data_IF_454855562253
#
_entry.id   IF_454855562253
#
_cell.length_a   1.000
_cell.length_b   1.000
_cell.length_c   1.000
_cell.angle_alpha   90.00
_cell.angle_beta   90.00
_cell.angle_gamma   90.00
#
_symmetry.space_group_name_H-M   'P 1'
#
loop_
_entity.id
_entity.type
_entity.pdbx_description
1 polymer ?
#
# COMPACT_ATOMS: atom_id res chain seq x y z
N UNK A 1 18.30 -21.23 24.03
CA UNK A 1 18.82 -20.24 22.74
C UNK A 1 18.81 -20.33 21.70
N UNK A 2 18.15 -21.13 20.81
CA UNK A 2 18.07 -21.02 19.54
C UNK A 2 18.18 -19.97 18.77
N UNK A 3 19.56 -19.81 18.13
CA UNK A 3 19.73 -18.49 16.89
C UNK A 3 18.70 -19.00 15.89
N UNK A 4 17.76 -18.51 15.86
CA UNK A 4 17.02 -18.04 14.54
C UNK A 4 17.72 -17.32 13.31
N UNK A 5 18.20 -18.16 12.84
CA UNK A 5 19.04 -18.01 11.68
C UNK A 5 17.91 -17.62 10.34
N UNK A 6 17.52 -16.01 10.76
CA UNK A 6 17.25 -15.26 9.69
C UNK A 6 17.18 -16.05 8.14
N UNK A 7 16.09 -16.43 7.64
CA UNK A 7 16.44 -17.03 6.60
C UNK A 7 16.59 -15.69 5.54
N UNK A 8 17.47 -15.98 4.91
CA UNK A 8 18.13 -14.63 3.80
C UNK A 8 17.03 -14.47 2.66
N UNK A 9 16.76 -13.04 2.61
CA UNK A 9 15.49 -12.43 1.95
C UNK A 9 16.36 -11.99 0.64
N UNK A 10 16.27 -12.14 -0.52
CA UNK A 10 16.37 -11.31 -1.63
C UNK A 10 15.35 -10.02 -1.79
N UNK A 11 15.76 -9.03 -2.12
CA UNK A 11 15.42 -7.87 -2.15
C UNK A 11 15.55 -7.21 -3.02
N UNK A 12 14.29 -6.98 -4.82
CA UNK A 12 14.57 -6.34 -5.71
C UNK A 12 14.83 -4.70 -5.67
N UNK A 13 15.88 -4.01 -5.95
CA UNK A 13 15.85 -2.55 -6.49
C UNK A 13 15.95 -2.80 -7.88
N UNK A 14 14.89 -1.61 -8.13
CA UNK A 14 14.57 -1.14 -9.05
C UNK A 14 15.07 0.56 -9.96
N UNK A 15 15.96 0.73 -11.03
CA UNK A 15 16.52 2.36 -11.08
C UNK A 15 15.91 2.37 -13.05
N UNK A 16 15.54 3.51 -11.95
CA UNK A 16 15.02 4.58 -13.91
C UNK A 16 16.32 4.10 -14.34
N UNK A 17 16.25 3.89 -15.52
CA UNK A 17 17.28 3.38 -16.80
C UNK A 17 17.83 4.93 -17.35
N UNK A 18 16.88 5.72 -17.04
CA UNK A 18 17.22 7.36 -17.77
C UNK A 18 17.72 8.49 -16.21
N UNK A 19 17.96 7.67 -15.18
CA UNK A 19 18.64 8.21 -13.72
C UNK A 19 16.97 9.35 -13.04
N UNK A 20 16.13 9.32 -13.94
CA UNK A 20 15.12 10.52 -12.89
C UNK A 20 14.86 10.05 -11.28
N UNK A 21 14.73 10.94 -10.73
CA UNK A 21 14.90 11.08 -9.37
C UNK A 21 13.86 10.11 -9.18
N UNK A 22 13.89 9.40 -7.71
CA UNK A 22 12.81 8.62 -7.18
C UNK A 22 12.66 9.32 -6.24
N UNK A 23 12.36 10.05 -5.92
CA UNK A 23 11.83 10.58 -4.64
C UNK A 23 11.04 11.99 -4.65
N UNK A 24 11.06 12.58 -3.58
CA UNK A 24 10.36 14.02 -4.06
C UNK A 24 10.79 14.84 -3.90
N UNK A 25 10.63 15.98 -4.91
CA UNK A 25 11.29 17.22 -4.81
C UNK A 25 10.33 18.57 -4.63
N UNK A 26 10.34 19.08 -3.80
CA UNK A 26 9.81 20.47 -3.28
C UNK A 26 10.77 21.90 -3.56
N UNK A 27 10.08 22.95 -3.94
CA UNK A 27 10.45 23.87 -4.35
C UNK A 27 10.01 24.85 -3.76
N UNK A 28 10.84 26.18 -2.41
CA UNK A 28 10.42 26.67 -1.84
C UNK A 28 9.72 28.17 -3.11
N UNK A 29 8.79 28.35 -2.35
CA UNK A 29 7.66 29.53 -3.07
C UNK A 29 7.99 30.87 -2.62
N UNK A 30 7.95 32.04 -3.34
CA UNK A 30 7.99 33.51 -2.70
C UNK A 30 7.16 33.40 -1.81
N UNK A 31 5.90 32.93 -1.50
CA UNK A 31 4.86 32.95 -0.30
C UNK A 31 5.09 32.00 0.84
N UNK A 32 6.51 31.43 1.01
CA UNK A 32 7.12 30.63 2.07
C UNK A 32 6.40 29.19 1.75
N UNK A 33 5.32 28.90 0.88
CA UNK A 33 5.06 27.90 0.46
C UNK A 33 6.14 26.85 0.02
N UNK A 34 5.74 25.54 0.03
CA UNK A 34 6.61 24.36 -0.66
C UNK A 34 5.85 23.71 -1.78
N UNK A 35 6.24 23.80 -3.37
CA UNK A 35 5.40 23.28 -4.19
C UNK A 35 6.70 22.10 -4.31
N UNK A 36 5.49 20.89 -4.44
CA UNK A 36 5.96 19.46 -4.82
C UNK A 36 6.11 19.24 -6.40
N UNK A 37 7.51 18.64 -7.03
CA UNK A 37 6.78 18.17 -7.80
C UNK A 37 6.46 16.85 -8.12
N UNK A 38 5.64 16.33 -9.85
CA UNK A 38 5.17 15.09 -9.56
C UNK A 38 6.22 14.12 -10.10
N UNK A 39 6.43 13.07 -9.39
CA UNK A 39 7.13 11.61 -9.72
C UNK A 39 7.13 11.50 -11.47
N UNK A 40 8.33 11.54 -12.18
CA UNK A 40 8.36 10.94 -13.51
C UNK A 40 9.12 9.98 -13.85
N UNK A 41 8.63 8.57 -13.11
CA UNK A 41 9.61 7.57 -13.57
C UNK A 41 9.44 7.28 -15.07
N UNK A 42 10.82 6.33 -15.95
CA UNK A 42 10.19 6.33 -17.01
C UNK A 42 9.68 4.69 -16.96
N UNK A 43 9.47 4.56 -18.27
CA UNK A 43 9.52 2.83 -18.57
C UNK A 43 10.06 1.50 -18.85
N UNK A 44 11.46 1.94 -18.60
CA UNK A 44 12.88 1.30 -19.03
C UNK A 44 13.11 0.71 -17.35
N UNK A 45 13.42 0.18 -16.49
CA UNK A 45 14.29 0.28 -15.14
C UNK A 45 15.57 -0.91 -15.41
N UNK A 46 16.89 -0.62 -14.94
CA UNK A 46 17.72 -1.26 -14.40
C UNK A 46 17.68 -2.27 -13.08
N UNK A 47 17.79 -3.07 -12.86
CA UNK A 47 17.85 -3.99 -11.71
C UNK A 47 19.00 -4.48 -10.89
N UNK A 48 19.06 -4.81 -9.38
CA UNK A 48 19.79 -5.35 -9.14
C UNK A 48 19.14 -6.00 -7.61
N UNK A 49 19.96 -6.92 -7.28
CA UNK A 49 18.99 -7.52 -5.90
C UNK A 49 19.90 -7.99 -5.06
N UNK A 50 19.25 -7.61 -4.05
CA UNK A 50 20.65 -7.72 -3.18
C UNK A 50 20.08 -8.62 -1.54
N UNK A 51 20.86 -9.52 -0.87
CA UNK A 51 20.70 -10.30 0.27
C UNK A 51 20.45 -9.55 1.02
N UNK A 52 19.25 -9.70 2.00
CA UNK A 52 19.42 -8.93 3.55
C UNK A 52 18.80 -10.11 4.76
N UNK A 53 19.42 -9.92 5.61
CA UNK A 53 18.99 -10.65 7.00
C UNK A 53 18.72 -9.78 8.11
N UNK A 54 17.68 -9.61 8.11
CA UNK A 54 16.58 -9.28 9.39
C UNK A 54 17.00 -7.49 8.75
N UNK A 55 16.11 -6.76 9.78
CA UNK A 55 15.71 -5.31 9.57
C UNK A 55 16.93 -4.75 10.24
N UNK A 56 17.88 -4.83 10.26
CA UNK A 56 19.42 -4.37 10.22
C UNK A 56 19.92 -4.04 8.40
N UNK A 57 20.22 -5.12 7.92
CA UNK A 57 20.29 -4.90 6.61
C UNK A 57 19.65 -4.67 5.64
N UNK A 58 18.15 -4.50 5.97
CA UNK A 58 16.91 -3.72 5.45
C UNK A 58 17.50 -2.34 5.25
N UNK A 59 17.76 -2.00 6.50
CA UNK A 59 17.60 -0.33 6.96
C UNK A 59 19.40 0.17 6.36
N UNK A 60 19.89 -0.91 6.06
CA UNK A 60 21.35 -0.64 5.23
C UNK A 60 21.36 -0.01 3.90
N UNK A 61 20.01 -1.14 3.25
CA UNK A 61 19.83 -0.99 2.04
C UNK A 61 18.98 0.33 1.94
N UNK A 62 17.97 0.64 2.67
CA UNK A 62 17.06 1.24 2.13
C UNK A 62 17.80 3.01 2.95
N UNK A 63 19.18 2.71 2.78
CA UNK A 63 19.66 4.56 3.54
C UNK A 63 20.77 4.54 2.50
N UNK A 64 21.10 3.51 1.80
CA UNK A 64 22.18 3.48 0.75
C UNK A 64 21.46 2.94 -0.66
N UNK A 65 20.35 3.39 -0.84
CA UNK A 65 19.68 3.42 -2.47
C UNK A 65 20.44 4.67 -3.01
N UNK A 66 20.36 4.54 -4.44
CA UNK A 66 20.81 5.90 -5.44
C UNK A 66 19.75 6.86 -5.71
N UNK A 67 20.16 7.69 -5.97
CA UNK A 67 18.66 8.58 -6.24
C UNK A 67 17.68 8.34 -7.19
N UNK A 68 17.90 7.33 -8.40
CA UNK A 68 17.12 6.92 -9.27
C UNK A 68 16.06 5.70 -8.70
N UNK A 69 16.97 5.08 -7.39
CA UNK A 69 17.04 4.00 -6.82
C UNK A 69 15.23 3.62 -6.16
N UNK A 70 14.59 2.54 -6.22
CA UNK A 70 13.84 2.21 -4.89
C UNK A 70 13.67 0.31 -5.05
N UNK A 71 13.00 -0.21 -3.54
CA UNK A 71 12.60 -1.10 -3.45
C UNK A 71 11.36 -1.31 -3.88
N UNK A 72 11.08 -2.51 -4.66
CA UNK A 72 10.20 -3.25 -4.74
C UNK A 72 9.48 -4.81 -4.42
N UNK A 73 8.21 -4.83 -3.76
CA UNK A 73 8.36 -6.65 -3.68
C UNK A 73 8.34 -7.69 -4.60
N UNK A 74 8.06 -7.23 -5.90
CA UNK A 74 8.12 -8.17 -6.34
C UNK A 74 9.73 -8.84 -7.24
N UNK A 75 9.71 -10.11 -7.21
CA UNK A 75 10.77 -10.75 -7.78
C UNK A 75 10.94 -10.83 -9.28
N UNK A 76 12.16 -10.83 -10.10
CA UNK A 76 12.67 -10.43 -10.98
C UNK A 76 12.24 -12.56 -11.94
N UNK A 77 11.28 -12.34 -12.47
CA UNK A 77 10.58 -13.84 -13.33
C UNK A 77 11.61 -14.56 -14.29
N UNK A 78 12.14 -13.44 -14.99
CA UNK A 78 13.26 -13.60 -16.22
C UNK A 78 13.85 -12.43 -16.95
N UNK A 79 15.20 -12.60 -16.29
CA UNK A 79 16.33 -11.82 -16.69
C UNK A 79 16.29 -11.30 -17.97
N UNK A 80 15.99 -12.22 -18.37
CA UNK A 80 16.77 -12.15 -19.82
C UNK A 80 15.63 -11.81 -21.19
N UNK A 81 14.89 -10.41 -21.19
CA UNK A 81 14.33 -10.07 -22.19
C UNK A 81 15.18 -9.98 -23.81
N UNK A 82 15.01 -11.33 -24.40
CA UNK A 82 15.10 -10.94 -25.84
C UNK A 82 14.25 -10.49 -26.42
N UNK A 83 14.09 -9.21 -26.73
CA UNK A 83 13.91 -8.56 -28.29
C UNK A 83 14.75 -8.67 -29.23
N UNK A 84 14.59 -9.60 -30.27
CA UNK A 84 15.29 -9.47 -31.76
C UNK A 84 16.85 -10.20 -31.73
N UNK A 85 17.03 -10.89 -30.61
CA UNK A 85 18.46 -11.73 -30.04
C UNK A 85 19.62 -10.49 -29.44
N UNK A 86 19.06 -9.73 -28.95
CA UNK A 86 20.29 -8.37 -27.75
C UNK A 86 19.65 -8.76 -26.74
N UNK A 87 20.42 -8.76 -25.58
CA UNK A 87 20.37 -8.67 -24.15
C UNK A 87 20.32 -7.67 -23.95
N UNK A 88 18.83 -7.07 -23.55
CA UNK A 88 18.75 -5.24 -23.02
C UNK A 88 19.31 -5.72 -21.16
N UNK A 89 20.11 -4.51 -20.85
CA UNK A 89 19.78 -4.61 -19.45
C UNK A 89 18.83 -3.51 -18.54
N UNK A 90 17.84 -3.67 -19.46
CA UNK A 90 16.70 -2.38 -18.81
C UNK A 90 15.37 -3.81 -18.86
N UNK A 91 14.46 -3.55 -18.02
CA UNK A 91 13.22 -4.62 -18.24
C UNK A 91 12.09 -3.57 -18.19
N UNK A 92 10.74 -3.56 -18.32
CA UNK A 92 9.41 -3.21 -17.57
C UNK A 92 8.91 -3.15 -16.45
N UNK A 93 8.55 -2.28 -15.79
CA UNK A 93 7.96 -2.04 -14.78
C UNK A 93 6.75 -3.22 -14.53
N UNK A 94 6.63 -3.90 -15.12
CA UNK A 94 4.97 -4.85 -15.24
C UNK A 94 4.47 -6.21 -14.53
N UNK A 95 3.74 -6.94 -14.33
CA UNK A 95 3.41 -8.30 -13.63
C UNK A 95 4.04 -9.02 -14.78
N UNK A 96 4.34 -9.33 -15.68
CA UNK A 96 4.38 -10.13 -16.77
C UNK A 96 6.39 -10.21 -15.88
N UNK A 97 7.14 -9.64 -15.55
CA UNK A 97 8.36 -8.90 -15.32
C UNK A 97 8.72 -9.67 -13.98
N UNK A 98 7.33 -9.60 -12.83
CA UNK A 98 7.84 -9.33 -11.65
C UNK A 98 6.73 -10.25 -10.21
N UNK A 99 5.50 -10.38 -10.84
CA UNK A 99 4.96 -10.84 -10.31
C UNK A 99 4.88 -12.69 -10.54
N UNK A 100 5.01 -13.44 -9.23
CA UNK A 100 5.54 -14.67 -8.77
C UNK A 100 5.13 -15.78 -10.15
N UNK A 101 5.82 -16.62 -11.15
CA UNK A 101 4.94 -17.60 -11.77
C UNK A 101 5.60 -19.28 -11.29
N UNK A 102 4.37 -19.68 -10.51
CA UNK A 102 4.17 -20.90 -10.05
C UNK A 102 3.87 -22.12 -11.13
N UNK A 103 4.90 -22.97 -11.31
CA UNK A 103 4.40 -24.09 -12.39
C UNK A 103 4.06 -23.53 -13.76
N UNK A 104 4.30 -22.33 -14.11
CA UNK A 104 4.23 -21.41 -14.92
C UNK A 104 3.24 -21.05 -15.44
N UNK A 105 2.58 -20.65 -13.99
CA UNK A 105 1.61 -19.66 -14.37
C UNK A 105 1.58 -18.56 -13.53
N UNK A 106 1.49 -17.31 -13.93
CA UNK A 106 1.58 -15.99 -13.71
C UNK A 106 0.26 -15.70 -12.47
N UNK A 107 0.86 -15.17 -11.14
CA UNK A 107 0.05 -15.12 -10.16
C UNK A 107 0.09 -13.63 -10.22
N UNK A 108 -1.25 -13.26 -9.82
CA UNK A 108 -1.65 -11.79 -9.78
C UNK A 108 -0.79 -10.51 -8.90
N UNK A 109 -1.44 -9.87 -8.30
CA UNK A 109 -0.07 -8.17 -7.76
C UNK A 109 -0.56 -8.77 -6.51
N UNK A 110 0.50 -8.67 -5.96
CA UNK A 110 0.48 -8.70 -4.61
C UNK A 110 0.47 -10.41 -3.64
N UNK A 111 1.42 -11.02 -4.45
CA UNK A 111 1.21 -12.86 -4.12
C UNK A 111 2.77 -13.25 -3.79
N UNK A 112 3.60 -11.96 -3.82
CA UNK A 112 5.29 -12.36 -3.31
C UNK A 112 4.98 -12.43 -2.34
N UNK A 113 5.35 -13.54 -1.76
CA UNK A 113 5.67 -13.46 -0.48
C UNK A 113 7.41 -12.48 0.17
N UNK A 114 7.30 -11.87 0.98
CA UNK A 114 8.56 -11.43 1.53
C UNK A 114 8.29 -11.60 3.63
N UNK A 115 9.29 -11.25 3.91
CA UNK A 115 9.54 -11.08 5.36
C UNK A 115 9.78 -10.30 5.87
N UNK A 116 9.61 -9.09 4.98
CA UNK A 116 9.58 -8.23 5.47
C UNK A 116 8.01 -7.10 4.76
N UNK A 117 7.95 -5.96 5.40
CA UNK A 117 6.82 -4.85 4.87
C UNK A 117 7.12 -3.75 4.92
N UNK A 118 6.90 -2.57 4.46
CA UNK A 118 6.33 -1.64 4.33
C UNK A 118 5.26 -0.99 4.69
N UNK A 119 4.56 -0.68 5.81
CA UNK A 119 3.55 0.43 6.42
C UNK A 119 3.70 1.56 5.84
N UNK A 120 2.93 2.14 4.86
CA UNK A 120 2.63 3.36 4.25
C UNK A 120 1.44 3.61 5.52
N UNK A 121 1.63 5.00 6.29
CA UNK A 121 0.70 5.88 6.83
C UNK A 121 0.82 7.28 6.25
N UNK A 122 -0.17 7.83 5.55
CA UNK A 122 -0.36 8.35 4.38
C UNK A 122 -1.24 9.86 5.16
N UNK A 123 -0.91 11.03 6.25
CA UNK A 123 -1.67 12.02 6.41
C UNK A 123 -2.81 11.15 7.34
N UNK A 124 -1.97 10.71 8.29
CA UNK A 124 -3.38 10.18 10.18
C UNK A 124 -2.88 11.65 10.61
N UNK A 125 -3.75 11.68 11.06
CA UNK A 125 -3.66 12.37 12.71
C UNK A 125 -2.82 12.27 13.42
N UNK A 126 -2.01 13.75 14.12
CA UNK A 126 -1.06 13.23 15.54
C UNK A 126 -1.36 14.44 15.96
N UNK A 127 -1.34 13.69 16.79
CA UNK A 127 -1.40 15.22 18.69
C UNK A 127 -0.43 16.55 18.26
N UNK A 128 -1.07 17.61 18.83
CA UNK A 128 -0.65 18.76 18.28
C UNK A 128 0.74 18.93 18.85
N UNK A 129 0.82 18.29 20.09
CA UNK A 129 1.95 18.03 21.11
C UNK A 129 3.38 17.84 20.49
N UNK A 130 2.96 17.03 19.78
CA UNK A 130 4.52 16.01 18.52
C UNK A 130 4.69 17.33 17.21
N UNK A 131 6.47 17.59 17.87
CA UNK A 131 6.70 18.33 16.82
C UNK A 131 7.21 17.47 15.75
N UNK A 132 6.97 17.57 14.71
CA UNK A 132 7.83 16.49 13.59
C UNK A 132 9.01 16.80 13.02
N UNK A 133 9.63 17.95 13.59
CA UNK A 133 10.82 18.62 13.23
C UNK A 133 11.83 18.04 13.92
N UNK A 134 11.36 17.81 15.17
CA UNK A 134 12.50 17.12 16.31
C UNK A 134 11.78 15.48 16.78
N UNK A 135 10.64 15.26 17.02
CA UNK A 135 9.96 13.95 17.34
C UNK A 135 9.46 12.76 16.49
N UNK A 136 10.32 13.20 15.09
CA UNK A 136 10.22 12.11 14.72
C UNK A 136 10.25 10.68 14.91
N UNK A 137 10.64 9.84 15.87
CA UNK A 137 11.05 8.86 16.27
C UNK A 137 9.09 8.83 17.52
N UNK A 138 9.31 9.69 18.15
CA UNK A 138 8.21 9.49 19.24
C UNK A 138 6.93 9.32 18.78
N UNK A 139 6.57 10.43 17.64
CA UNK A 139 5.61 10.72 16.70
C UNK A 139 5.03 8.96 15.72
N UNK A 140 6.36 8.51 15.69
CA UNK A 140 5.91 7.49 14.70
C UNK A 140 5.70 6.08 15.63
N UNK A 141 6.46 5.83 17.01
CA UNK A 141 6.00 5.00 17.82
C UNK A 141 4.68 5.43 18.40
N UNK A 142 4.12 6.70 18.85
CA UNK A 142 2.56 6.96 19.03
C UNK A 142 2.19 6.57 18.06
N UNK A 143 2.05 6.21 16.41
CA UNK A 143 1.78 5.83 15.48
C UNK A 143 1.51 4.39 15.11
N UNK A 144 2.60 4.04 15.57
CA UNK A 144 2.62 2.65 15.42
C UNK A 144 1.41 1.62 16.53
N UNK A 145 1.51 2.20 17.93
CA UNK A 145 0.45 2.36 19.10
C UNK A 145 -1.03 2.88 18.66
N UNK A 146 -1.36 3.55 17.96
CA UNK A 146 -2.44 4.25 18.15
C UNK A 146 -3.06 3.14 16.65
N UNK A 147 -2.12 2.98 15.62
CA UNK A 147 -3.01 2.82 14.25
C UNK A 147 -2.72 1.29 14.03
N UNK A 148 -1.80 0.33 14.51
CA UNK A 148 -1.28 -0.32 14.01
C UNK A 148 -1.77 -1.82 14.87
N UNK A 149 -2.01 -2.92 14.57
CA UNK A 149 -2.37 -4.31 15.45
C UNK A 149 -1.53 -4.45 16.85
N UNK A 150 -1.69 -5.19 17.64
CA UNK A 150 -0.36 -5.12 18.92
C UNK A 150 0.87 -5.93 18.82
N UNK A 151 0.62 -6.72 17.79
CA UNK A 151 1.55 -7.89 17.29
C UNK A 151 2.66 -6.61 16.88
N UNK A 152 3.02 -4.99 16.17
CA UNK A 152 3.28 -3.97 15.92
C UNK A 152 4.17 -3.70 17.02
N UNK A 153 3.58 -3.44 18.29
CA UNK A 153 4.29 -2.95 19.58
C UNK A 153 5.03 -3.61 19.99
N UNK A 154 5.98 -2.85 20.10
CA UNK A 154 7.63 -3.35 20.68
C UNK A 154 8.70 -4.13 19.52
N UNK A 155 7.70 -4.16 18.22
CA UNK A 155 9.09 -4.34 17.54
C UNK A 155 9.73 -3.55 17.03
N UNK A 156 11.05 -3.98 16.49
CA UNK A 156 11.89 -3.18 16.17
C UNK A 156 11.16 -3.00 14.73
N UNK A 157 11.77 -1.41 14.41
CA UNK A 157 11.28 -0.78 12.89
C UNK A 157 12.02 0.14 12.73
N UNK A 158 12.22 0.20 11.09
CA UNK A 158 13.24 0.98 10.82
C UNK A 158 11.86 1.97 10.40
N UNK A 159 11.80 3.38 10.79
CA UNK A 159 11.40 4.70 10.32
C UNK A 159 11.74 5.27 9.26
N UNK A 160 10.78 5.89 8.72
CA UNK A 160 11.39 7.06 7.57
C UNK A 160 9.40 8.19 7.32
N UNK A 161 10.12 9.20 7.65
CA UNK A 161 8.99 10.33 7.69
C UNK A 161 9.27 10.41 5.95
N UNK A 162 7.97 10.94 5.22
CA UNK A 162 8.13 10.50 3.76
C UNK A 162 8.42 11.35 3.72
N UNK A 163 8.61 11.58 2.28
CA UNK A 163 9.08 12.94 1.32
C UNK A 163 7.98 14.15 1.82
N UNK A 164 6.76 13.79 1.87
CA UNK A 164 5.77 14.88 2.06
C UNK A 164 5.37 15.17 3.77
N UNK A 165 6.26 14.30 4.77
CA UNK A 165 6.43 15.07 5.94
C UNK A 165 7.07 15.92 6.32
N UNK A 166 6.57 16.74 6.74
CA UNK A 166 6.66 18.61 7.69
C UNK A 166 6.35 19.45 6.50
N UNK A 167 5.79 18.99 5.05
CA UNK A 167 5.78 19.89 3.79
C UNK A 167 3.90 19.86 3.68
N UNK A 168 3.58 18.45 3.79
CA UNK A 168 1.85 18.47 4.25
C UNK A 168 1.43 18.25 5.32
N UNK A 169 0.32 18.75 6.05
CA UNK A 169 -0.11 18.73 7.33
C UNK A 169 -0.98 16.80 7.89
N UNK A 170 -0.97 16.59 8.98
CA UNK A 170 -0.48 14.88 9.41
C UNK A 170 0.86 14.47 9.46
N UNK A 171 0.84 13.30 9.74
CA UNK A 171 1.96 12.47 10.04
C UNK A 171 2.57 11.65 8.57
N UNK A 172 3.27 11.76 7.97
CA UNK A 172 3.16 10.39 6.74
C UNK A 172 4.53 10.20 7.16
N UNK A 173 4.80 8.67 7.18
CA UNK A 173 5.27 7.90 7.87
C UNK A 173 5.58 6.35 7.07
N UNK A 174 6.61 5.97 6.29
CA UNK A 174 6.99 4.59 6.17
C UNK A 174 7.44 3.35 7.38
N UNK A 175 7.16 2.93 7.60
CA UNK A 175 7.30 1.75 9.00
C UNK A 175 7.80 0.43 7.91
N UNK A 176 9.10 0.15 8.32
CA UNK A 176 9.57 -0.72 7.46
C UNK A 176 9.60 -1.82 8.63
N UNK A 177 9.05 -3.15 8.73
CA UNK A 177 9.03 -4.22 9.65
C UNK A 177 9.89 -5.45 8.67
N UNK A 178 10.57 -5.67 9.44
CA UNK A 178 10.70 -7.70 9.64
C UNK A 178 9.62 -8.12 10.25
N UNK A 179 9.12 -9.60 9.51
CA UNK A 179 8.02 -10.20 9.56
C UNK A 179 9.01 -11.66 10.03
N UNK A 180 8.01 -12.48 11.38
CA UNK A 180 8.37 -13.10 11.61
C UNK A 180 8.62 -14.55 10.84
N UNK A 181 7.94 -14.51 9.41
CA UNK A 181 7.90 -15.60 8.18
C UNK A 181 7.71 -14.64 7.13
N UNK A 182 7.78 -15.21 6.02
CA UNK A 182 7.60 -14.54 4.48
C UNK A 182 6.04 -14.84 4.84
N UNK A 183 5.26 -13.26 4.30
CA UNK A 183 4.08 -13.34 3.59
C UNK A 183 3.38 -12.33 2.38
N UNK A 184 2.67 -12.98 1.90
CA UNK A 184 1.76 -12.56 0.72
C UNK A 184 1.19 -11.15 0.94
N UNK A 185 2.04 -10.10 0.00
CA UNK A 185 1.63 -8.70 0.49
C UNK A 185 0.50 -8.36 0.27
N UNK A 186 -0.50 -8.98 -0.52
CA UNK A 186 -2.15 -9.36 -0.62
C UNK A 186 -2.76 -10.00 0.82
N UNK A 187 -2.15 -10.43 1.22
CA UNK A 187 -3.00 -11.13 2.44
C UNK A 187 -2.44 -10.31 4.44
N UNK A 188 -1.28 -9.90 3.66
CA UNK A 188 -0.85 -8.42 4.79
C UNK A 188 -1.94 -7.53 5.01
N UNK A 189 -2.05 -6.81 3.24
CA UNK A 189 -3.16 -6.06 3.55
C UNK A 189 -4.29 -6.21 3.83
N UNK A 190 -4.79 -7.01 3.27
CA UNK A 190 -6.04 -7.25 3.69
C UNK A 190 -6.31 -7.39 4.84
N UNK A 191 -5.64 -8.47 5.75
CA UNK A 191 -5.76 -8.34 7.54
C UNK A 191 -5.41 -7.27 7.71
N UNK A 192 -4.35 -6.10 7.57
CA UNK A 192 -4.51 -4.89 8.13
C UNK A 192 -5.55 -4.20 7.42
N UNK A 193 -6.41 -3.96 6.95
CA UNK A 193 -7.80 -3.28 6.47
C UNK A 193 -8.57 -3.67 7.39
N UNK A 194 -8.75 -5.49 7.42
CA UNK A 194 -9.76 -6.24 8.59
C UNK A 194 -9.76 -5.35 10.02
N UNK A 195 -8.13 -5.27 10.23
CA UNK A 195 -7.96 -4.42 11.81
C UNK A 195 -8.28 -3.06 11.68
N UNK A 196 -8.70 -2.30 10.43
CA UNK A 196 -9.10 -0.88 10.40
C UNK A 196 -7.93 -0.07 10.51
N UNK A 197 -6.67 -0.68 10.56
CA UNK A 197 -4.93 -0.08 10.17
C UNK A 197 -5.56 1.42 9.22
N UNK A 198 -5.19 2.35 8.88
CA UNK A 198 -4.96 3.54 8.12
C UNK A 198 -3.94 3.50 7.01
N UNK A 199 -3.79 2.51 6.53
CA UNK A 199 -2.20 2.49 5.95
C UNK A 199 -3.05 3.07 4.21
N UNK A 200 -1.79 3.03 3.41
CA UNK A 200 -2.12 2.75 1.55
C UNK A 200 -1.82 1.52 1.64
N UNK A 201 -2.90 0.52 1.37
CA UNK A 201 -2.67 -0.75 0.81
C UNK A 201 -1.56 -1.09 -0.45
N UNK A 202 -1.90 -0.42 -1.35
CA UNK A 202 -1.03 -0.42 -2.66
C UNK A 202 0.24 -0.96 -2.68
N UNK A 203 0.96 -0.32 -1.29
CA UNK A 203 2.54 -1.05 -1.28
C UNK A 203 2.54 -2.07 -0.35
N UNK A 204 1.77 -2.97 -0.18
CA UNK A 204 1.56 -4.08 -0.02
C UNK A 204 1.11 -5.09 -0.95
N UNK A 205 -0.42 -4.83 -1.47
CA UNK A 205 -0.88 -5.54 -2.48
C UNK A 205 -0.38 -5.03 -4.12
N UNK A 206 0.41 -4.49 -4.56
CA UNK A 206 0.89 -4.17 -5.23
C UNK A 206 2.26 -4.60 -5.92
N UNK A 207 2.75 -5.92 -6.22
CA UNK A 207 4.62 -6.16 -6.02
C UNK A 207 5.10 -5.55 -7.01
N UNK A 208 4.50 -4.52 -7.86
CA UNK A 208 5.39 -3.53 -8.51
C UNK A 208 5.35 -2.09 -7.88
N UNK A 209 4.68 -1.91 -7.10
CA UNK A 209 4.98 -0.86 -6.56
C UNK A 209 6.09 -0.04 -6.21
N UNK A 210 6.24 1.41 -6.69
CA UNK A 210 7.54 1.64 -6.03
C UNK A 210 7.49 1.87 -4.12
N UNK A 211 8.30 1.41 -3.33
CA UNK A 211 8.72 2.04 -2.38
C UNK A 211 10.12 2.91 -2.06
N UNK A 212 9.57 4.30 -2.07
CA UNK A 212 10.37 5.52 -2.38
C UNK A 212 11.02 5.54 -0.75
N UNK A 213 12.12 5.25 -0.97
CA UNK A 213 13.06 5.58 0.59
C UNK A 213 13.93 6.57 0.16
N UNK A 214 13.92 7.21 -0.95
CA UNK A 214 15.18 8.51 -1.50
C UNK A 214 14.56 9.72 -0.28
N UNK A 215 15.58 10.56 0.51
CA UNK A 215 15.58 11.55 0.95
C UNK A 215 14.95 12.46 0.04
N UNK A 216 13.65 13.28 0.58
CA UNK A 216 13.10 14.18 -0.28
C UNK A 216 14.22 15.61 -0.84
N UNK A 217 14.20 16.30 -1.87
CA UNK A 217 15.43 17.22 -2.04
C UNK A 217 14.34 18.39 -2.11
N UNK A 218 15.16 19.86 -1.42
CA UNK A 218 14.61 20.74 -1.44
C UNK A 218 15.23 21.62 -2.09
N UNK A 219 14.70 22.96 -2.70
CA UNK A 219 15.40 23.77 -3.61
C UNK A 219 15.09 25.06 -3.09
N UNK A 220 15.33 26.15 -2.61
CA UNK A 220 15.31 27.31 -1.90
C UNK A 220 14.84 27.46 -0.65
N UNK A 221 15.21 26.63 -0.36
CA UNK A 221 14.69 26.09 1.46
C UNK A 221 15.37 25.02 2.14
N UNK A 222 15.58 25.03 3.50
CA UNK A 222 15.99 24.01 4.54
C UNK A 222 14.81 22.69 4.49
N UNK A 223 15.29 21.77 4.46
CA UNK A 223 14.14 20.74 4.84
C UNK A 223 13.57 20.61 6.20
N UNK A 224 12.36 21.09 6.53
CA UNK A 224 11.92 21.21 8.05
C UNK A 224 11.77 19.95 8.55
N UNK A 225 12.18 18.87 8.28
CA UNK A 225 12.24 18.11 9.21
C UNK A 225 14.00 18.04 9.69
N UNK A 226 14.37 17.62 10.53
CA UNK A 226 15.85 17.55 10.92
C UNK A 226 16.44 16.33 10.91
N UNK A 227 15.24 15.12 11.20
CA UNK A 227 15.51 13.66 11.33
C UNK A 227 14.65 12.75 10.74
N UNK A 228 14.80 12.59 9.48
CA UNK A 228 14.18 11.40 8.27
C UNK A 228 14.04 10.24 9.11
N UNK A 229 14.89 9.88 9.68
CA UNK A 229 15.07 8.02 9.44
C UNK A 229 15.74 7.85 10.75
N UNK A 230 15.42 6.37 11.10
CA UNK A 230 15.66 5.94 12.40
C UNK A 230 15.37 4.69 12.20
N UNK A 231 15.96 3.87 13.47
CA UNK A 231 15.86 2.55 13.87
C UNK A 231 15.47 2.05 15.47
N UNK A 232 14.55 2.38 15.39
CA UNK A 232 13.11 2.25 17.36
C UNK A 232 13.88 0.36 17.43
N UNK A 233 13.96 0.46 18.53
CA UNK A 233 14.77 -1.07 19.05
C UNK A 233 13.81 -1.31 19.69
N UNK A 234 13.03 -1.98 19.13
CA UNK A 234 11.85 -2.86 20.78
C UNK A 234 12.57 -4.08 20.85
N UNK A 235 11.34 -4.74 21.71
CA UNK A 235 11.84 -5.87 22.48
C UNK A 235 12.20 -6.99 21.70
N UNK A 236 11.07 -6.92 20.29
CA UNK A 236 10.98 -8.04 19.53
C UNK A 236 12.10 -7.69 18.01
N UNK A 237 12.68 -8.69 17.63
CA UNK A 237 13.55 -8.21 16.19
C UNK A 237 12.44 -8.25 15.32
N UNK A 238 11.73 -9.08 15.19
CA UNK A 238 10.33 -9.27 14.11
C UNK A 238 9.18 -9.16 14.57
N UNK A 239 8.02 -8.75 13.24
CA UNK A 239 6.30 -9.15 14.05
C UNK A 239 6.38 -10.06 13.67
N UNK A 240 5.59 -10.29 15.43
CA UNK A 240 5.07 -12.04 15.38
C UNK A 240 3.51 -11.78 15.00
N UNK A 241 3.43 -12.38 13.45
CA UNK A 241 1.97 -12.03 13.07
C UNK A 241 1.03 -13.24 13.27
N UNK A 242 0.13 -12.84 13.43
CA UNK A 242 -1.31 -14.26 14.20
C UNK A 242 -1.59 -14.73 12.50
N UNK A 243 -1.88 -15.91 12.34
CA UNK A 243 -2.43 -16.58 11.07
C UNK A 243 -2.99 -15.57 10.51
N UNK A 244 -2.77 -14.77 9.92
CA UNK A 244 -3.24 -13.89 8.96
C UNK A 244 -4.42 -14.52 8.13
N UNK A 245 -3.18 -15.72 6.93
CA UNK A 245 -3.98 -16.70 6.13
C UNK A 245 -5.62 -17.26 6.53
N UNK A 246 -5.41 -17.95 7.68
CA UNK A 246 -6.76 -18.00 8.76
C UNK A 246 -7.86 -17.16 8.96
N UNK A 247 -7.26 -15.86 9.11
CA UNK A 247 -8.06 -15.27 9.21
C UNK A 247 -8.97 -14.47 8.55
N UNK A 248 -8.07 -13.72 7.53
CA UNK A 248 -8.69 -13.79 6.40
C UNK A 248 -9.68 -14.52 5.56
N UNK A 249 -9.50 -15.92 5.52
CA UNK A 249 -10.35 -16.98 5.13
C UNK A 249 -11.68 -17.06 5.80
N UNK A 250 -11.67 -17.09 6.91
CA UNK A 250 -12.48 -17.16 8.34
C UNK A 250 -13.44 -15.79 8.07
N UNK A 251 -12.85 -14.67 7.61
CA UNK A 251 -13.41 -12.98 7.64
C UNK A 251 -14.11 -13.35 6.02
N UNK A 252 -13.99 -14.23 4.66
CA UNK A 252 -14.59 -14.42 3.39
C UNK A 252 -13.67 -13.47 2.59
N UNK A 253 -12.78 -12.76 3.33
CA UNK A 253 -11.67 -11.92 2.21
C UNK A 253 -10.62 -12.75 1.71
N UNK A 254 -10.96 -12.38 0.30
CA UNK A 254 -9.62 -12.72 -0.85
C UNK A 254 -8.49 -11.96 -0.97
N UNK A 255 -7.35 -12.00 -0.58
CA UNK A 255 -6.39 -11.23 -1.05
C UNK A 255 -6.53 -10.19 -2.49
N UNK A 256 -6.59 -9.51 -2.42
CA UNK A 256 -6.55 -7.96 -3.49
C UNK A 256 -5.86 -8.21 -4.49
N UNK A 257 -5.48 -9.51 -5.15
CA UNK A 257 -4.91 -9.68 -6.63
C UNK A 257 -6.16 -10.58 -7.57
N UNK A 258 -7.66 -10.87 -7.21
CA UNK A 258 -8.24 -11.67 -7.90
C UNK A 258 -9.82 -11.19 -8.54
N UNK A 259 -10.16 -9.55 -7.79
CA UNK A 259 -10.89 -8.74 -8.15
C UNK A 259 -10.83 -7.61 -8.99
N UNK A 260 -11.57 -7.76 -10.56
CA UNK A 260 -12.04 -6.98 -11.06
C UNK A 260 -12.08 -5.73 -10.75
N UNK A 261 -12.03 -4.48 -10.61
CA UNK A 261 -12.45 -3.31 -10.56
C UNK A 261 -13.54 -3.00 -11.93
N UNK A 262 -14.72 -3.38 -11.38
CA UNK A 262 -15.88 -3.35 -12.43
C UNK A 262 -17.39 -3.43 -11.76
N UNK A 263 -18.15 -2.77 -11.91
CA UNK A 263 -19.52 -2.72 -11.34
C UNK A 263 -19.76 -4.36 -11.09
N UNK A 264 -20.76 -4.24 -9.94
CA UNK A 264 -21.21 -5.98 -10.10
C UNK A 264 -22.20 -6.35 -10.68
N UNK A 265 -22.37 -7.41 -11.92
CA UNK A 265 -23.39 -8.07 -12.19
C UNK A 265 -22.30 -8.51 -13.67
N UNK A 266 -22.99 -9.80 -13.80
CA UNK A 266 -22.39 -10.41 -15.44
C UNK A 266 -22.12 -9.70 -16.63
N UNK A 267 -22.96 -8.36 -16.74
CA UNK A 267 -22.85 -8.19 -17.61
C UNK A 267 -21.81 -7.09 -18.15
N UNK A 268 -21.65 -6.40 -16.91
CA UNK A 268 -20.50 -5.21 -16.55
C UNK A 268 -19.11 -6.00 -16.71
N UNK A 269 -18.83 -7.22 -16.15
CA UNK A 269 -17.60 -7.58 -16.16
C UNK A 269 -17.34 -8.28 -17.66
N UNK A 270 -18.46 -8.92 -18.19
CA UNK A 270 -18.11 -9.14 -19.75
C UNK A 270 -17.37 -8.02 -20.58
N UNK A 271 -18.21 -6.54 -20.04
CA UNK A 271 -18.15 -5.65 -21.37
C UNK A 271 -16.09 -5.37 -20.85
N UNK A 272 -15.90 -5.79 -20.09
CA UNK A 272 -14.16 -5.60 -20.08
C UNK A 272 -13.42 -6.94 -20.69
N UNK A 273 -14.05 -7.84 -21.22
CA UNK A 273 -13.70 -8.53 -21.81
C UNK A 273 -12.42 -8.01 -23.26
N UNK A 274 -11.60 -8.36 -23.59
CA UNK A 274 -10.82 -8.51 -24.76
C UNK A 274 -9.21 -8.62 -24.56
N UNK A 275 -8.60 -7.45 -25.89
CA UNK A 275 -7.08 -7.26 -25.29
C UNK A 275 -7.12 -5.66 -25.77
N UNK A 276 -6.69 -4.74 -25.49
CA UNK A 276 -6.36 -3.11 -25.36
C UNK A 276 -6.65 -2.08 -24.82
N UNK A 277 -6.58 -1.06 -24.76
CA UNK A 277 -6.52 -0.11 -23.89
C UNK A 277 -8.06 0.26 -22.98
N UNK A 278 -7.94 -0.25 -21.60
CA UNK A 278 -9.62 -0.13 -20.99
C UNK A 278 -10.47 -1.61 -20.55
N UNK A 279 -9.79 -2.74 -21.40
CA UNK A 279 -10.05 -3.91 -21.28
C UNK A 279 -8.81 -4.73 -20.37
N UNK A 280 -9.71 -6.06 -19.49
CA UNK A 280 -8.78 -6.87 -18.77
C UNK A 280 -8.71 -7.95 -19.36
N UNK A 281 -8.11 -8.42 -20.80
CA UNK A 281 -7.93 -9.40 -20.74
C UNK A 281 -9.10 -10.39 -21.27
N UNK A 282 -9.14 -12.12 -21.27
CA UNK A 282 -10.09 -12.72 -21.38
C UNK A 282 -10.32 -13.88 -20.19
N UNK A 283 -8.94 -14.52 -19.44
CA UNK A 283 -9.08 -14.93 -17.95
C UNK A 283 -10.22 -14.01 -16.70
N UNK A 284 -9.36 -13.12 -16.38
CA UNK A 284 -10.57 -12.59 -15.30
C UNK A 284 -11.86 -12.24 -15.62
N UNK A 285 -11.79 -11.24 -16.32
CA UNK A 285 -13.36 -11.21 -16.97
C UNK A 285 -14.35 -12.38 -16.66
N UNK A 286 -14.22 -13.33 -17.84
CA UNK A 286 -14.88 -14.38 -17.67
C UNK A 286 -14.97 -15.35 -16.38
N UNK A 287 -14.33 -15.29 -15.40
CA UNK A 287 -14.05 -16.23 -14.59
C UNK A 287 -15.17 -15.29 -13.35
N UNK A 288 -14.67 -13.95 -13.38
CA UNK A 288 -15.63 -12.63 -12.29
C UNK A 288 -16.80 -13.12 -13.46
N UNK A 289 -17.23 -12.72 -14.75
CA UNK A 289 -18.68 -12.92 -15.01
C UNK A 289 -19.22 -14.34 -14.38
N UNK A 290 -18.76 -15.28 -14.88
CA UNK A 290 -19.41 -16.97 -14.26
C UNK A 290 -20.00 -17.03 -12.64
N UNK A 291 -18.82 -16.08 -11.94
CA UNK A 291 -19.21 -16.11 -10.59
C UNK A 291 -20.38 -15.55 -9.96
N UNK A 292 -20.46 -14.37 -11.02
CA UNK A 292 -21.18 -13.32 -10.48
C UNK A 292 -22.79 -13.77 -11.31
N UNK A 293 -22.66 -14.86 -12.22
CA UNK A 293 -23.89 -15.51 -12.72
C UNK A 293 -24.30 -16.61 -11.81
N UNK A 294 -23.74 -17.31 -11.07
CA UNK A 294 -23.39 -18.51 -10.09
C UNK A 294 -24.03 -17.50 -9.12
N UNK A 295 -23.78 -16.47 -8.57
CA UNK A 295 -24.44 -15.92 -7.48
C UNK A 295 -25.24 -15.55 -7.21
N UNK A 296 -25.93 -14.69 -8.09
CA UNK A 296 -27.18 -14.59 -8.76
C UNK A 296 -28.27 -15.28 -8.64
N UNK A 297 -28.23 -16.32 -9.85
CA UNK A 297 -29.34 -17.98 -9.27
C UNK A 297 -29.32 -18.00 -7.96
N UNK A 298 -27.72 -18.38 -7.56
CA UNK A 298 -28.02 -19.35 -5.85
C UNK A 298 -28.83 -18.32 -4.84
N UNK A 299 -28.77 -16.84 -5.26
CA UNK A 299 -29.23 -15.82 -4.21
C UNK A 299 -31.49 -15.67 -4.87
N UNK A 300 -31.12 -15.52 -5.94
CA UNK A 300 -32.79 -15.65 -6.70
C UNK A 300 -33.24 -17.06 -6.14
N UNK A 301 -32.76 -18.21 -5.61
CA UNK A 301 -32.91 -19.89 -5.45
C UNK A 301 -33.11 -20.37 -6.70
N UNK A 302 -32.74 -19.91 -7.91
CA UNK A 302 -32.76 -20.34 -9.52
C UNK A 302 -31.62 -21.28 -9.97
N UNK A 303 -31.85 -22.12 -10.58
CA UNK A 303 -31.11 -22.70 -11.35
C UNK A 303 -30.46 -21.91 -12.06
N UNK A 304 -28.46 -21.89 -12.52
CA UNK A 304 -28.40 -21.35 -13.19
C UNK A 304 -28.33 -21.93 -14.76
N UNK A 305 -28.94 -21.34 -15.36
CA UNK A 305 -29.16 -21.57 -17.12
C UNK A 305 -27.71 -22.19 -17.50
N UNK A 306 -26.65 -23.36 -17.48
CA UNK A 306 -25.49 -23.45 -18.08
C UNK A 306 -25.21 -23.12 -19.50
N UNK A 307 -26.06 -23.36 -20.62
CA UNK A 307 -26.23 -23.83 -21.61
C UNK A 307 -26.19 -22.46 -22.28
N UNK A 308 -27.30 -21.59 -21.65
CA UNK A 308 -27.43 -20.50 -21.91
C UNK A 308 -25.85 -19.53 -21.45
N UNK A 309 -25.91 -19.47 -20.44
CA UNK A 309 -24.51 -18.89 -20.21
C UNK A 309 -23.24 -19.03 -21.31
N UNK A 310 -23.06 -20.39 -21.26
CA UNK A 310 -21.66 -20.87 -22.23
C UNK A 310 -21.81 -19.91 -23.77
N UNK A 311 -23.32 -20.26 -24.20
CA UNK A 311 -23.66 -19.70 -25.38
C UNK A 311 -23.30 -18.35 -25.07
N UNK A 312 -23.65 -17.33 -24.02
CA UNK A 312 -23.21 -15.95 -23.96
C UNK A 312 -22.64 -15.85 -23.64
N UNK A 313 -20.90 -16.27 -23.20
CA UNK A 313 -19.55 -16.60 -22.73
C UNK A 313 -19.12 -16.50 -24.33
N UNK A 314 -19.14 -17.37 -25.25
CA UNK A 314 -18.59 -17.65 -26.37
C UNK A 314 -19.15 -16.36 -27.28
N UNK A 315 -19.95 -16.07 -27.14
CA UNK A 315 -20.51 -14.93 -27.90
C UNK A 315 -19.72 -13.89 -27.80
N UNK A 316 -19.69 -13.72 -26.56
CA UNK A 316 -18.60 -12.07 -25.90
C UNK A 316 -17.09 -11.86 -26.27
N UNK A 317 -17.07 -13.65 -25.91
CA UNK A 317 -15.67 -13.77 -26.47
C UNK A 317 -14.97 -13.79 -28.15
N UNK A 318 -16.17 -13.82 -28.92
CA UNK A 318 -16.00 -13.75 -30.41
C UNK A 318 -16.06 -12.50 -30.15
N UNK A 319 -16.67 -11.59 -30.08
CA UNK A 319 -17.07 -10.17 -30.29
C UNK A 319 -15.78 -9.47 -29.47
N UNK A 320 -15.22 -9.86 -28.56
CA UNK A 320 -14.15 -9.00 -27.74
C UNK A 320 -13.39 -8.44 -28.46
N UNK A 321 -12.06 -7.52 -28.60
CA UNK A 321 -11.07 -7.31 -29.48
C UNK A 321 -9.87 -8.05 -28.75
N UNK A 322 -9.31 -9.00 -30.33
CA UNK A 322 -7.89 -10.25 -30.02
C UNK A 322 -6.86 -9.51 -30.41
N UNK A 323 -5.48 -9.41 -29.81
CA UNK A 323 -4.50 -9.51 -30.18
C UNK A 323 -3.90 -10.15 -31.24
N UNK A 324 -3.62 -9.52 -32.24
CA UNK A 324 -2.84 -10.42 -33.32
C UNK A 324 -1.91 -11.43 -32.73
N UNK A 325 -2.54 -12.94 -32.86
CA UNK A 325 -1.89 -14.23 -33.07
C UNK A 325 -2.52 -14.61 -31.88
N UNK A 326 -3.02 -13.97 -31.14
CA UNK A 326 -3.42 -14.75 -29.85
C UNK A 326 -4.84 -16.16 -29.62
N UNK A 327 -4.47 -16.97 -29.17
CA UNK A 327 -5.24 -17.89 -29.09
C UNK A 327 -6.36 -17.72 -27.83
N UNK A 328 -7.50 -18.15 -28.10
CA UNK A 328 -8.74 -18.33 -27.50
C UNK A 328 -9.41 -19.98 -27.87
N UNK A 329 -9.09 -20.68 -28.18
CA UNK A 329 -9.55 -22.04 -28.61
C UNK A 329 -9.91 -22.62 -26.79
N UNK A 330 -8.85 -22.22 -25.91
CA UNK A 330 -8.95 -22.77 -24.85
C UNK A 330 -10.44 -22.66 -24.14
N UNK A 331 -10.69 -20.83 -24.11
CA UNK A 331 -11.60 -20.64 -23.68
C UNK A 331 -13.24 -20.47 -24.46
N UNK A 332 -12.85 -21.23 -25.50
CA UNK A 332 -14.33 -21.41 -26.06
C UNK A 332 -14.60 -22.99 -25.89
N UNK A 333 -13.77 -23.50 -25.48
CA UNK A 333 -13.53 -25.16 -24.77
C UNK A 333 -14.86 -25.55 -23.80
N UNK A 334 -15.79 -26.38 -24.46
CA UNK A 334 -17.01 -26.87 -23.64
C UNK A 334 -15.62 -27.41 -22.17
N UNK A 335 -14.58 -28.06 -22.35
CA UNK A 335 -13.76 -28.31 -20.99
C UNK A 335 -13.56 -27.13 -19.98
N UNK A 336 -13.14 -26.05 -20.50
CA UNK A 336 -12.84 -25.21 -19.76
C UNK A 336 -14.08 -24.23 -19.14
N UNK A 337 -14.86 -24.08 -20.01
CA UNK A 337 -16.37 -23.20 -19.50
C UNK A 337 -17.04 -24.36 -18.13
N UNK A 338 -17.28 -25.36 -18.74
CA UNK A 338 -17.75 -26.66 -18.06
C UNK A 338 -17.04 -26.60 -16.57
N UNK A 339 -15.40 -27.07 -16.10
CA UNK A 339 -14.67 -26.64 -15.26
C UNK A 339 -15.00 -25.30 -14.35
N UNK A 340 -14.77 -24.11 -15.15
CA UNK A 340 -14.73 -22.93 -14.90
C UNK A 340 -16.22 -22.63 -14.15
N UNK A 341 -17.42 -23.22 -14.84
CA UNK A 341 -19.02 -22.91 -14.36
C UNK A 341 -19.32 -24.06 -13.07
N UNK A 342 -18.99 -24.78 -12.78
CA UNK A 342 -18.72 -26.10 -11.81
C UNK A 342 -17.95 -25.37 -10.72
N UNK A 343 -17.16 -24.87 -10.83
CA UNK A 343 -16.16 -24.64 -9.67
C UNK A 343 -17.08 -23.13 -9.22
N UNK A 344 -17.54 -22.20 -9.75
CA UNK A 344 -18.24 -21.37 -9.76
C UNK A 344 -20.07 -21.22 -9.04
N UNK A 345 -20.67 -22.79 -9.21
CA UNK A 345 -21.93 -22.93 -8.77
C UNK A 345 -21.30 -23.62 -7.17
N UNK A 346 -20.20 -24.26 -6.79
CA UNK A 346 -19.93 -24.94 -5.77
C UNK A 346 -19.71 -23.58 -4.68
N UNK A 347 -19.26 -22.49 -4.95
CA UNK A 347 -18.48 -21.64 -4.05
C UNK A 347 -19.93 -20.38 -4.48
N UNK A 348 -20.61 -20.41 -5.15
CA UNK A 348 -21.78 -19.46 -5.01
C UNK A 348 -22.95 -20.07 -3.85
N UNK A 349 -23.29 -21.31 -3.80
CA UNK A 349 -23.91 -22.07 -3.32
C UNK A 349 -23.22 -22.22 -1.99
N UNK A 350 -21.82 -22.03 -1.36
CA UNK A 350 -21.25 -21.88 -0.30
C UNK A 350 -21.77 -20.11 0.36
N UNK A 351 -21.52 -19.02 -0.40
CA UNK A 351 -21.59 -17.72 -0.50
C UNK A 351 -23.24 -17.75 0.48
N UNK A 352 -24.27 -18.06 -0.62
CA UNK A 352 -25.57 -18.45 -0.61
C UNK A 352 -25.80 -18.86 0.81
N UNK A 353 -25.85 -19.64 1.24
CA UNK A 353 -25.24 -20.56 2.52
C UNK A 353 -25.21 -19.55 3.64
N UNK A 354 -23.79 -19.02 3.51
CA UNK A 354 -23.26 -18.28 4.74
C UNK A 354 -23.96 -17.07 4.63
N UNK A 355 -24.87 -16.43 3.43
CA UNK A 355 -25.26 -15.14 4.26
C UNK A 355 -26.95 -15.77 4.68
N UNK A 356 -27.31 -16.70 4.58
CA UNK A 356 -28.59 -16.84 4.72
C UNK A 356 -28.49 -17.99 6.40
N UNK A 357 -27.14 -18.31 6.35
CA UNK A 357 -26.73 -18.52 8.07
C UNK A 357 -27.17 -17.39 9.55
N UNK A 358 -27.87 -17.82 10.07
CA UNK A 358 -28.56 -17.79 11.46
C UNK A 358 -27.32 -17.34 12.61
N UNK A 359 -27.00 -15.66 12.73
CA UNK A 359 -25.58 -15.32 13.04
C UNK A 359 -26.15 -14.75 14.75
N UNK A 360 -25.64 -15.26 15.73
CA UNK A 360 -26.38 -14.09 16.87
C UNK A 360 -25.85 -12.93 16.70
N UNK A 361 -26.97 -11.91 17.16
CA UNK A 361 -26.71 -10.28 17.02
C UNK A 361 -24.97 -9.85 17.76
N UNK A 362 -24.41 -9.44 17.21
CA UNK A 362 -22.91 -8.98 17.53
C UNK A 362 -23.22 -7.93 18.67
N UNK A 363 -24.84 -7.00 18.33
CA UNK A 363 -24.79 -5.89 19.75
C UNK A 363 -26.19 -6.80 20.53
N UNK A 364 -26.29 -7.00 21.81
CA UNK A 364 -27.55 -7.58 22.48
C UNK A 364 -28.58 -6.34 21.74
N UNK A 365 -29.50 -6.82 21.49
CA UNK A 365 -31.04 -5.95 20.98
C UNK A 365 -30.88 -5.02 22.32
N UNK A 366 -30.98 -3.62 21.72
CA UNK A 366 -31.13 -2.80 22.55
C UNK A 366 -32.53 -3.11 23.98
N UNK A 367 -31.98 -3.04 24.87
CA UNK A 367 -32.85 -3.24 26.02
C UNK A 367 -33.86 -1.25 26.38
N UNK A 368 -35.17 -1.73 26.31
CA UNK A 368 -35.62 -0.51 26.17
C UNK A 368 -36.97 -0.35 25.37
N UNK A 369 -37.66 0.60 25.72
CA UNK A 369 -38.73 0.37 24.76
C UNK A 369 -38.16 1.12 23.35
N UNK A 370 -39.10 1.03 22.38
CA UNK A 370 -39.10 1.23 20.53
C UNK A 370 -38.78 2.78 20.55
N UNK A 371 -39.64 3.11 21.54
CA UNK A 371 -39.39 4.81 21.42
C UNK A 371 -38.02 5.14 22.36
N UNK A 372 -37.38 4.56 23.44
CA UNK A 372 -35.76 5.02 23.00
C UNK A 372 -34.74 4.92 22.48
N UNK A 373 -35.39 3.60 21.47
CA UNK A 373 -34.33 3.43 20.52
C UNK A 373 -34.48 3.85 19.30
N UNK A 374 -35.51 5.05 19.04
CA UNK A 374 -35.71 5.55 17.93
C UNK A 374 -35.36 7.14 18.40
N UNK A 375 -35.34 7.13 19.55
CA UNK A 375 -34.63 8.60 20.20
C UNK A 375 -33.14 8.58 19.91
N UNK A 376 -32.16 7.65 20.76
CA UNK A 376 -31.07 7.31 20.61
C UNK A 376 -30.14 7.33 18.91
N UNK A 377 -31.33 6.84 18.45
CA UNK A 377 -30.73 6.69 16.82
C UNK A 377 -31.11 7.70 15.95
N UNK A 378 -31.95 8.81 16.50
CA UNK A 378 -32.35 10.19 15.90
C UNK A 378 -31.30 11.19 16.47
N UNK A 379 -30.37 10.79 17.70
CA UNK A 379 -29.70 11.58 18.14
C UNK A 379 -28.34 11.17 17.59
N UNK A 380 -27.90 10.14 17.43
CA UNK A 380 -26.70 9.69 16.51
C UNK A 380 -26.66 10.30 14.96
N UNK A 381 -28.22 9.66 14.16
CA UNK A 381 -28.16 10.72 12.84
C UNK A 381 -27.91 11.67 13.15
N UNK A 382 -28.34 13.02 13.98
CA UNK A 382 -28.38 14.53 13.89
C UNK A 382 -26.74 14.49 14.24
N UNK A 383 -26.32 13.86 15.33
CA UNK A 383 -24.61 13.88 15.50
C UNK A 383 -23.92 13.85 14.20
N UNK A 384 -24.23 12.92 13.79
CA UNK A 384 -23.34 12.89 12.57
C UNK A 384 -23.59 13.64 11.20
N UNK A 385 -24.62 14.35 11.33
CA UNK A 385 -25.35 15.20 10.16
C UNK A 385 -24.60 16.26 10.49
N UNK A 386 -24.45 17.06 11.64
CA UNK A 386 -24.13 17.93 12.28
C UNK A 386 -22.55 17.87 11.92
N UNK A 387 -21.19 16.92 12.40
CA UNK A 387 -20.24 16.82 11.54
C UNK A 387 -19.93 16.34 10.55
N UNK A 388 -20.84 16.13 9.87
CA UNK A 388 -20.40 16.19 8.33
C UNK A 388 -20.96 17.17 7.52
N UNK A 389 -21.99 17.79 7.89
CA UNK A 389 -22.09 19.78 7.33
C UNK A 389 -20.78 20.47 7.72
N UNK A 390 -20.04 20.20 9.78
CA UNK A 390 -19.28 21.14 9.61
C UNK A 390 -17.59 20.60 8.69
N UNK A 391 -17.58 19.66 8.65
CA UNK A 391 -16.45 19.28 7.24
C UNK A 391 -17.12 19.65 5.97
N UNK A 392 -18.16 19.40 5.51
CA UNK A 392 -18.15 20.28 4.19
C UNK A 392 -17.99 21.93 4.27
N UNK A 393 -18.47 22.86 5.34
CA UNK A 393 -18.06 23.95 5.69
C UNK A 393 -16.36 24.19 5.87
N UNK A 394 -15.84 23.44 6.24
CA UNK A 394 -13.98 23.59 6.61
C UNK A 394 -13.77 23.56 5.23
N UNK A 395 -13.83 22.34 4.56
CA UNK A 395 -13.78 22.18 3.08
C UNK A 395 -14.04 23.54 1.89
N UNK A 396 -14.90 24.03 2.28
CA UNK A 396 -15.32 24.89 1.18
C UNK A 396 -14.63 26.49 1.57
N UNK A 397 -14.58 26.46 2.33
CA UNK A 397 -13.63 27.80 2.97
C UNK A 397 -12.08 27.70 2.75
N UNK A 398 -11.60 26.65 3.06
CA UNK A 398 -10.45 26.51 2.34
C UNK A 398 -10.15 26.65 1.02
N UNK A 399 -10.87 26.15 -0.11
CA UNK A 399 -11.22 26.30 -1.34
C UNK A 399 -11.46 27.91 -1.79
N UNK A 400 -12.12 28.44 -1.11
CA UNK A 400 -12.08 30.16 -1.74
C UNK A 400 -10.80 30.54 -1.60
N UNK A 401 -10.00 30.42 -0.34
CA UNK A 401 -9.06 30.79 -0.07
C UNK A 401 -8.14 30.97 -0.87
N UNK A 402 -7.68 29.49 -1.27
CA UNK A 402 -6.78 29.20 -2.30
C UNK A 402 -7.17 30.05 -3.62
N UNK A 403 -8.58 29.72 -4.21
CA UNK A 403 -8.86 30.54 -5.19
C UNK A 403 -8.76 32.28 -5.60
N UNK A 404 -8.96 32.96 -4.01
CA UNK A 404 -8.44 34.01 -4.31
C UNK A 404 -7.23 34.70 -3.97
N UNK A 405 -6.18 33.91 -3.49
CA UNK A 405 -4.82 33.94 -3.50
C UNK A 405 -4.00 33.81 -5.06
N UNK A 406 -4.90 33.12 -6.04
CA UNK A 406 -4.32 32.77 -7.30
C UNK A 406 -4.69 33.94 -8.02
N UNK A 407 -5.28 34.41 -7.74
CA UNK A 407 -6.20 35.74 -8.28
C UNK A 407 -5.03 36.66 -8.75
N UNK A 408 -4.19 36.42 -7.25
CA UNK A 408 -2.80 38.15 -6.99
C UNK A 408 -1.99 38.09 -7.45
N UNK A 409 -1.39 37.41 -8.12
CA UNK A 409 -0.09 37.34 -8.39
C UNK A 409 0.35 38.19 -10.53
N UNK A 410 1.01 38.80 -10.61
CA UNK A 410 1.76 39.35 -11.98
C UNK A 410 2.98 38.48 -12.47
N UNK A 411 2.60 38.72 -13.99
CA UNK A 411 3.24 37.78 -14.85
C UNK A 411 4.78 37.82 -14.63
N UNK A 412 5.39 36.87 -14.96
CA UNK A 412 7.03 36.46 -14.89
C UNK A 412 8.00 37.02 -15.76
N UNK A 413 9.13 37.28 -15.39
CA UNK A 413 10.11 37.71 -15.79
C UNK A 413 11.60 38.21 -15.22
N UNK A 414 12.02 36.48 -16.21
CA UNK A 414 13.77 36.66 -15.85
C UNK A 414 14.27 36.24 -14.52
N UNK A 415 15.61 34.72 -14.63
CA UNK A 415 16.17 34.46 -13.89
C UNK A 415 17.80 33.94 -14.61
N UNK A 416 18.91 34.30 -14.53
CA UNK A 416 20.08 33.99 -15.29
C UNK A 416 20.87 32.70 -14.36
N UNK A 417 21.47 32.22 -15.37
CA UNK A 417 21.90 30.54 -14.61
C UNK A 417 23.91 31.02 -14.31
N UNK A 418 23.97 29.63 -13.37
CA UNK A 418 25.41 30.28 -12.52
C UNK A 418 26.10 28.52 -12.58
N UNK A 419 27.20 28.60 -13.43
CA UNK A 419 28.34 27.81 -13.31
C UNK A 419 29.31 28.07 -12.16
N UNK A 420 29.68 26.64 -11.75
CA UNK A 420 29.78 25.23 -12.07
C UNK A 420 31.22 24.96 -10.96
N UNK A 421 30.83 23.35 -10.47
CA UNK A 421 32.08 22.75 -9.61
C UNK A 421 33.03 21.75 -10.77
N UNK A 422 33.80 21.62 -10.69
CA UNK A 422 35.04 20.83 -11.56
C UNK A 422 34.34 19.07 -11.41
N UNK A 423 34.42 18.39 -12.62
CA UNK A 423 34.66 17.33 -12.43
C UNK A 423 35.26 16.51 -11.37
N UNK A 424 36.60 16.72 -10.89
CA UNK A 424 37.56 16.58 -9.91
C UNK A 424 37.16 16.63 -8.71
N UNK A 425 36.37 17.97 -8.72
CA UNK A 425 35.56 18.00 -6.87
C UNK A 425 34.51 17.16 -7.11
N UNK A 426 33.71 16.95 -7.97
CA UNK A 426 32.73 15.85 -7.70
C UNK A 426 33.47 14.65 -7.91
N UNK A 427 34.54 14.01 -8.44
CA UNK A 427 35.29 12.76 -8.03
C UNK A 427 36.04 12.56 -6.30
N UNK A 428 36.37 13.39 -5.93
CA UNK A 428 37.16 13.57 -4.61
C UNK A 428 36.04 13.44 -3.42
N UNK A 429 35.16 13.97 -3.53
CA UNK A 429 33.57 13.82 -2.63
C UNK A 429 33.06 12.43 -2.56
N UNK A 430 33.30 11.67 -3.53
CA UNK A 430 32.58 10.53 -3.90
C UNK A 430 33.53 9.35 -3.06
N UNK A 431 35.10 9.40 -2.92
CA UNK A 431 35.48 8.53 -2.28
C UNK A 431 35.83 8.29 -1.01
N UNK A 432 35.20 9.32 -0.05
CA UNK A 432 35.52 9.54 1.43
C UNK A 432 33.99 8.78 2.26
N UNK A 433 32.79 8.42 0.58
CA UNK A 433 31.40 7.52 0.99
C UNK A 433 31.87 6.03 1.07
N UNK A 434 32.55 5.69 0.99
CA UNK A 434 33.12 3.97 0.71
C UNK A 434 33.08 3.46 1.37
N UNK A 435 33.31 3.94 2.59
CA UNK A 435 33.29 3.06 4.08
C UNK A 435 31.99 2.73 4.99
N UNK A 436 31.16 1.63 4.91
CA UNK A 436 30.00 1.43 5.70
C UNK A 436 30.56 2.14 7.18
N UNK A 437 30.76 3.14 7.98
CA UNK A 437 30.24 3.53 8.97
C UNK A 437 28.92 2.85 9.73
N UNK A 438 29.88 1.10 10.44
CA UNK A 438 28.66 0.50 11.12
C UNK A 438 28.39 1.44 12.38
N UNK A 439 27.10 2.01 12.50
CA UNK A 439 26.93 2.96 13.17
C UNK A 439 26.70 2.15 14.94
N UNK A 440 27.20 2.42 16.13
CA UNK A 440 27.02 1.30 17.34
C UNK A 440 25.17 0.80 16.81
N UNK A 441 25.16 -0.20 17.33
CA UNK A 441 23.98 -0.70 17.24
C UNK A 441 23.37 -0.34 18.58
N UNK A 442 22.49 0.53 18.71
CA UNK A 442 21.60 1.07 19.80
C UNK A 442 21.46 0.35 21.09
N UNK A 443 21.33 -0.09 21.78
CA UNK A 443 20.82 -1.27 23.00
C UNK A 443 19.17 -1.42 22.58
N UNK A 444 18.41 -2.79 22.60
CA UNK A 444 17.70 -3.06 22.61
C UNK A 444 16.64 -2.42 24.15
N UNK A 445 15.90 -2.18 23.87
CA UNK A 445 14.77 -1.83 25.14
C UNK A 445 13.97 -3.27 25.58
N UNK A 446 14.25 -3.27 26.73
CA UNK A 446 13.71 -4.68 27.40
C UNK A 446 11.89 -4.10 27.62
N UNK A 447 11.25 -5.33 28.08
CA UNK A 447 9.84 -5.23 28.23
C UNK A 447 9.46 -4.60 28.85
N UNK A 448 10.58 -4.18 30.34
CA UNK A 448 9.65 -2.96 31.22
C UNK A 448 9.80 -1.59 30.69
N UNK A 449 10.96 -1.51 30.11
CA UNK A 449 10.87 -0.54 29.58
C UNK A 449 10.61 0.12 28.23
N UNK A 450 9.83 -0.96 27.38
CA UNK A 450 8.36 -0.73 26.67
C UNK A 450 7.58 -0.87 27.56
N UNK A 451 7.43 -1.38 28.26
CA UNK A 451 5.98 -1.08 29.00
C UNK A 451 6.21 0.33 29.77
N UNK A 452 7.09 1.33 30.01
CA UNK A 452 7.39 2.13 30.62
C UNK A 452 6.49 3.47 29.61
N UNK A 453 7.59 3.53 28.32
CA UNK A 453 7.29 4.09 26.74
C UNK A 453 6.03 4.20 26.82
N UNK A 454 5.21 3.31 27.22
CA UNK A 454 3.86 2.75 26.30
C UNK A 454 2.94 3.66 27.62
N UNK A 455 3.07 3.45 28.92
CA UNK A 455 2.46 4.28 29.46
C UNK A 455 2.39 5.58 29.65
N UNK A 456 3.68 6.21 29.47
CA UNK A 456 4.06 7.51 29.02
C UNK A 456 3.23 7.84 28.34
N UNK A 457 3.03 7.45 27.48
CA UNK A 457 2.10 7.57 25.78
C UNK A 457 1.07 8.03 26.59
N UNK A 458 0.41 6.35 26.89
CA UNK A 458 -1.42 6.93 27.60
C UNK A 458 -1.74 7.92 28.21
N UNK A 459 -0.55 8.21 29.64
CA UNK A 459 -0.53 9.33 30.30
C UNK A 459 -0.23 10.49 29.22
N UNK A 460 -0.07 10.62 28.25
CA UNK A 460 0.14 11.96 27.73
C UNK A 460 -1.35 12.21 26.84
N UNK A 461 -1.60 10.88 26.20
CA UNK A 461 -3.62 10.76 25.44
C UNK A 461 -4.40 11.75 26.91
N UNK A 462 -3.76 11.16 27.85
CA UNK A 462 -5.21 11.04 28.76
C UNK A 462 -5.04 12.77 29.38
N UNK A 463 -3.73 13.22 29.02
CA UNK A 463 -3.67 14.58 29.62
C UNK A 463 -3.95 15.20 28.62
N UNK A 464 -3.54 15.20 27.77
CA UNK A 464 -4.29 15.66 25.93
C UNK A 464 -5.81 15.69 26.39
N UNK A 465 -6.32 15.04 26.42
CA UNK A 465 -7.92 14.77 26.37
C UNK A 465 -8.95 15.59 27.48
N UNK A 466 -8.18 15.14 28.26
CA UNK A 466 -8.07 16.16 29.69
C UNK A 466 -8.42 17.36 29.49
N UNK A 467 -7.64 17.96 28.89
CA UNK A 467 -7.33 19.65 27.94
C UNK A 467 -8.32 19.93 27.46
N UNK A 468 -8.23 18.99 26.19
CA UNK A 468 -9.44 19.43 25.17
C UNK A 468 -10.51 19.02 25.86
N UNK A 469 -11.25 18.42 26.47
CA UNK A 469 -12.46 18.74 27.62
C UNK A 469 -12.69 19.57 28.30
N UNK A 470 -11.29 20.10 28.92
CA UNK A 470 -11.84 21.43 29.77
C UNK A 470 -11.61 23.02 28.85
N UNK A 471 -11.06 23.04 28.07
CA UNK A 471 -11.32 23.39 26.50
C UNK A 471 -12.59 23.98 26.08
N UNK A 472 -13.19 23.08 25.94
CA UNK A 472 -14.94 22.82 25.46
C UNK A 472 -16.22 23.37 26.68
#
# INVERSE_FOLDING_TARGET
MKSSEFETQTITVLADARGAFAGKAHTLQADGGWETADYRLGAGFTWREEAVQGLDDLAALLRGVEPSEFPIRGLLQNPLHKRSGKVRRTVPRNGDTFFPHINGEKHGTGSTPCQWAMIDLDSVPLPKNYDLSTDGEAATLWAVRKYLPECFHGATFFWELSGNAGVKPGLRVHIWVWLDRPVKGGDLAAWLKLEKAPIDPSVLSNDIQPNYCNPPRFKGGADPIKTRTGIFRGASESVALPEIERINKAAGISASGDTLDAPPGFENKLALLGDGAGLAGFHAPLTSAIMSAAVSAARDGGQLDVEGLKARIRAAIVAAPVAAGRDLSDYLSDGYLDRSIRGAVEKAAAIAAEETAERPAFYPAAVGSLDDAEKKIGQAMEAFRQDALQFQRDREAAVAALAAERAAKPTRGSFPVVKGLSPEQLASLSQHLKRPLVAPVAPRITEPQQTKIYREIDEQERKLKEAEDDEA
#
